data_IF_453997423009
#
_entry.id   IF_453997423009
#
_cell.length_a   1.000
_cell.length_b   1.000
_cell.length_c   1.000
_cell.angle_alpha   90.00
_cell.angle_beta   90.00
_cell.angle_gamma   90.00
#
_symmetry.space_group_name_H-M   'P 1'
#
loop_
_entity.id
_entity.type
_entity.pdbx_description
1 polymer ?
#
# COMPACT_ATOMS: atom_id res chain seq x y z
N UNK A 1 -5.48 -4.79 -0.64
CA UNK A 1 -5.91 -3.98 0.30
C UNK A 1 -5.95 -4.68 2.03
N UNK A 2 -5.84 -4.29 2.72
CA UNK A 2 -6.17 -5.18 4.44
C UNK A 2 -6.19 -3.64 5.17
N UNK A 3 -7.49 -3.53 5.47
CA UNK A 3 -7.68 -2.10 6.66
C UNK A 3 -8.41 -2.69 8.19
N UNK A 4 -7.62 -2.51 9.21
CA UNK A 4 -8.68 -2.70 10.71
C UNK A 4 -9.55 -1.79 10.80
N UNK A 5 -9.89 -0.95 10.20
CA UNK A 5 -10.73 0.45 10.52
C UNK A 5 -12.24 -0.25 10.01
N UNK A 6 -13.13 -1.13 11.15
CA UNK A 6 -14.47 -1.94 11.26
C UNK A 6 -15.45 -0.64 10.83
N UNK A 7 -15.87 0.03 9.91
CA UNK A 7 -16.71 1.29 10.16
C UNK A 7 -17.28 1.04 8.27
N UNK A 8 -18.47 1.43 8.10
CA UNK A 8 -19.32 1.46 7.22
C UNK A 8 -18.44 1.94 5.96
N UNK A 9 -17.63 2.45 5.79
CA UNK A 9 -16.57 3.25 4.80
C UNK A 9 -15.89 2.24 4.52
N UNK A 10 -15.10 1.50 5.59
CA UNK A 10 -14.34 0.50 4.77
C UNK A 10 -15.01 -0.63 4.37
N UNK A 11 -16.51 -1.10 4.41
CA UNK A 11 -17.45 -1.89 4.42
C UNK A 11 -17.25 -1.74 2.87
N UNK A 12 -17.85 -0.76 2.66
CA UNK A 12 -18.45 -0.53 0.80
C UNK A 12 -17.16 -0.50 0.42
N UNK A 13 -16.03 -0.64 0.68
CA UNK A 13 -14.67 -0.17 -0.35
C UNK A 13 -14.60 -1.54 -0.39
N UNK A 14 -14.60 -3.09 0.58
CA UNK A 14 -14.29 -4.52 0.63
C UNK A 14 -15.14 -4.61 -0.65
N UNK A 15 -16.96 -4.20 -0.50
CA UNK A 15 -17.93 -4.48 -1.16
C UNK A 15 -17.44 -4.24 -3.30
N UNK A 16 -16.98 -3.21 -3.02
CA UNK A 16 -16.72 -2.68 -4.34
C UNK A 16 -15.98 -3.21 -5.52
N UNK A 17 -14.33 -3.55 -4.55
CA UNK A 17 -13.43 -4.33 -4.76
C UNK A 17 -13.89 -5.27 -5.14
N UNK A 18 -14.50 -6.30 -4.26
CA UNK A 18 -14.61 -7.47 -4.22
C UNK A 18 -16.35 -7.78 -5.94
N UNK A 19 -16.67 -6.85 -5.98
CA UNK A 19 -17.30 -6.70 -7.07
C UNK A 19 -16.63 -6.99 -8.41
N UNK A 20 -15.76 -5.99 -8.43
CA UNK A 20 -14.35 -6.25 -9.40
C UNK A 20 -13.83 -7.34 -9.66
N UNK A 21 -13.77 -8.38 -8.92
CA UNK A 21 -13.31 -9.52 -8.89
C UNK A 21 -11.90 -9.56 -8.45
N UNK A 22 -11.14 -8.06 -7.65
CA UNK A 22 -10.60 -8.13 -6.51
C UNK A 22 -10.44 -9.02 -5.73
N UNK A 23 -9.89 -9.84 -5.17
CA UNK A 23 -9.77 -10.84 -3.91
C UNK A 23 -9.98 -9.52 -2.65
N UNK A 24 -10.38 -9.33 -2.08
CA UNK A 24 -10.11 -8.57 -0.36
C UNK A 24 -10.61 -9.12 0.46
N UNK A 25 -9.80 -8.84 1.84
CA UNK A 25 -10.15 -9.54 2.69
C UNK A 25 -9.96 -7.91 3.96
N UNK A 26 -11.06 -7.76 4.82
CA UNK A 26 -11.22 -7.23 5.85
C UNK A 26 -10.26 -7.80 6.87
N UNK A 27 -9.65 -7.40 7.61
CA UNK A 27 -8.83 -7.81 8.85
C UNK A 27 -9.00 -7.25 10.07
N UNK A 28 -10.38 -8.40 10.71
CA UNK A 28 -10.85 -8.08 12.05
C UNK A 28 -10.24 -9.06 12.94
N UNK A 29 -10.38 -8.78 14.41
CA UNK A 29 -9.94 -9.29 15.52
C UNK A 29 -7.74 -10.11 15.10
N UNK A 30 -7.52 -9.81 14.16
CA UNK A 30 -5.75 -10.23 14.01
C UNK A 30 -4.97 -9.49 15.22
N UNK A 31 -3.85 -10.30 15.51
CA UNK A 31 -2.45 -9.38 15.95
C UNK A 31 -1.63 -9.05 15.01
N UNK A 32 -1.02 -8.00 15.37
CA UNK A 32 -0.14 -7.73 14.37
C UNK A 32 0.84 -8.81 14.04
N UNK A 33 1.11 -9.68 14.06
CA UNK A 33 1.55 -10.86 13.52
C UNK A 33 1.01 -11.68 12.50
N UNK A 34 -0.20 -11.41 13.07
CA UNK A 34 -0.68 -12.54 11.74
C UNK A 34 -0.77 -11.24 10.66
N UNK A 35 -1.01 -10.26 11.15
CA UNK A 35 -1.30 -9.18 9.70
C UNK A 35 0.07 -9.02 8.82
N UNK A 36 1.03 -9.22 9.38
CA UNK A 36 2.46 -8.95 9.02
C UNK A 36 2.52 -10.67 8.23
N UNK A 37 2.33 -11.34 8.42
CA UNK A 37 2.16 -12.63 7.99
C UNK A 37 1.26 -12.85 6.74
N UNK A 38 -0.10 -11.94 6.73
CA UNK A 38 -0.89 -11.72 5.16
C UNK A 38 0.02 -10.60 4.23
N UNK A 39 0.65 -9.85 5.09
CA UNK A 39 1.14 -8.69 4.10
C UNK A 39 1.96 -9.48 3.24
N UNK A 40 3.02 -10.27 3.84
CA UNK A 40 4.73 -10.98 3.71
C UNK A 40 4.27 -12.39 2.43
N UNK A 41 3.00 -12.33 2.94
CA UNK A 41 1.99 -13.35 2.16
C UNK A 41 1.65 -13.25 0.42
N UNK A 42 1.64 -11.89 0.60
CA UNK A 42 1.72 -11.58 -0.86
C UNK A 42 2.07 -11.96 -2.03
N UNK A 43 1.98 -12.33 -3.42
CA UNK A 43 2.29 -12.77 -4.45
C UNK A 43 2.46 -11.73 -5.79
N UNK A 44 1.48 -10.98 -5.74
CA UNK A 44 1.38 -10.33 -7.25
C UNK A 44 1.92 -8.81 -6.75
N UNK A 45 1.08 -7.74 -6.01
CA UNK A 45 1.33 -6.48 -5.29
C UNK A 45 0.83 -6.43 -4.02
N UNK A 46 1.91 -5.47 -3.39
CA UNK A 46 1.52 -5.31 -2.13
C UNK A 46 1.63 -3.27 -2.44
N UNK A 47 0.26 -2.97 -1.83
CA UNK A 47 0.40 -1.97 -1.74
C UNK A 47 0.10 -1.16 -0.48
N UNK A 48 0.67 -0.32 -0.02
CA UNK A 48 0.24 0.76 0.91
C UNK A 48 1.11 1.96 1.17
N UNK A 49 0.97 2.57 2.53
CA UNK A 49 1.77 3.87 3.24
C UNK A 49 3.02 3.39 2.69
N UNK A 50 3.89 4.28 1.77
CA UNK A 50 5.44 4.41 2.80
C UNK A 50 5.95 4.45 3.95
N UNK A 51 4.66 5.59 4.71
CA UNK A 51 5.39 5.19 6.44
C UNK A 51 5.01 4.15 6.97
N UNK A 52 4.36 3.32 6.66
CA UNK A 52 4.42 1.94 7.21
C UNK A 52 5.71 1.06 7.46
N UNK A 53 6.30 0.70 8.53
CA UNK A 53 7.18 -0.14 9.05
C UNK A 53 7.23 -1.68 8.76
N UNK A 54 5.63 -1.75 9.14
CA UNK A 54 4.86 -3.60 8.64
C UNK A 54 4.90 -3.55 6.60
N UNK A 55 4.39 -2.63 6.08
CA UNK A 55 4.29 -2.59 4.41
C UNK A 55 6.31 -3.11 3.99
N UNK A 56 6.70 -1.90 5.02
CA UNK A 56 8.39 -2.01 4.32
C UNK A 56 9.12 -3.17 4.64
N UNK A 57 9.02 -3.96 5.90
CA UNK A 57 9.31 -4.96 6.24
C UNK A 57 8.85 -6.01 5.27
N UNK A 58 7.79 -6.09 5.20
CA UNK A 58 6.65 -7.39 4.35
C UNK A 58 7.32 -7.26 2.59
N UNK A 59 7.98 -5.79 2.45
CA UNK A 59 8.04 -5.62 1.13
C UNK A 59 9.64 -6.68 0.52
N UNK A 60 10.40 -6.45 1.85
CA UNK A 60 11.95 -7.06 1.54
C UNK A 60 12.00 -8.86 2.20
N UNK A 61 10.98 -8.76 3.05
CA UNK A 61 11.30 -10.29 3.33
C UNK A 61 9.93 -10.79 2.57
N UNK A 62 8.82 -10.83 1.37
CA UNK A 62 8.14 -11.24 1.24
C UNK A 62 8.11 -11.61 0.06
N UNK A 63 7.69 -12.65 -1.18
CA UNK A 63 8.00 -13.09 -2.52
C UNK A 63 7.13 -12.55 -3.48
N UNK A 64 6.42 -11.56 -3.37
CA UNK A 64 6.12 -10.77 -4.62
C UNK A 64 6.80 -9.76 -5.66
N UNK A 65 6.04 -9.74 -6.30
CA UNK A 65 6.46 -9.42 -7.93
C UNK A 65 6.61 -8.25 -8.08
N UNK A 66 5.97 -7.01 -7.47
CA UNK A 66 5.67 -5.39 -7.42
C UNK A 66 5.41 -5.09 -5.81
N UNK A 67 5.96 -4.19 -5.27
CA UNK A 67 5.63 -3.27 -4.19
C UNK A 67 5.41 -1.69 -4.24
N UNK A 68 3.93 -1.58 -4.30
CA UNK A 68 3.86 0.14 -4.55
C UNK A 68 3.57 0.70 -2.91
N UNK A 69 4.50 1.23 -2.77
CA UNK A 69 4.64 2.41 -1.68
C UNK A 69 4.06 3.74 -1.76
N UNK A 70 2.87 3.93 -1.51
CA UNK A 70 2.16 5.54 -1.56
C UNK A 70 2.11 6.69 -0.33
N UNK A 71 2.16 7.87 -0.89
CA UNK A 71 1.97 8.93 -0.24
C UNK A 71 0.86 9.85 -0.84
N UNK A 72 0.12 10.70 0.13
CA UNK A 72 -0.86 11.53 0.03
C UNK A 72 0.23 12.82 -0.03
N UNK A 73 0.25 13.70 -1.32
CA UNK A 73 0.77 14.92 -1.27
C UNK A 73 0.16 15.84 -0.71
N UNK A 74 0.63 15.92 0.12
CA UNK A 74 0.25 16.94 1.26
C UNK A 74 1.18 18.21 0.63
N UNK A 75 0.87 19.77 0.47
CA UNK A 75 2.00 20.72 -0.15
C UNK A 75 2.72 21.17 0.86
N UNK A 76 3.64 20.34 1.24
CA UNK A 76 4.48 19.94 1.99
C UNK A 76 6.02 19.55 1.07
N UNK A 77 7.12 20.54 1.34
CA UNK A 77 8.36 20.30 0.83
C UNK A 77 9.00 18.73 1.14
N UNK A 78 8.63 18.82 2.93
CA UNK A 78 8.80 17.46 3.07
C UNK A 78 8.89 16.66 2.78
N UNK A 79 7.64 16.22 2.41
CA UNK A 79 7.15 14.71 1.50
C UNK A 79 7.43 14.71 -0.04
N UNK A 80 7.86 15.86 -0.81
CA UNK A 80 8.44 15.80 -2.10
C UNK A 80 10.06 15.15 -1.54
N UNK A 81 10.57 15.44 -0.22
CA UNK A 81 11.87 15.24 -0.24
C UNK A 81 12.05 14.14 0.16
N UNK A 82 10.47 13.18 0.91
CA UNK A 82 10.85 12.37 1.35
C UNK A 82 10.59 11.20 0.49
N UNK A 83 10.10 11.37 -0.73
CA UNK A 83 9.59 10.34 -1.98
C UNK A 83 11.17 10.29 -2.78
N UNK A 84 11.35 11.42 -3.45
CA UNK A 84 12.64 11.65 -3.80
C UNK A 84 14.07 10.81 -3.04
N UNK A 85 13.85 11.00 -2.01
CA UNK A 85 15.44 10.08 -1.02
C UNK A 85 14.77 8.81 -1.20
N UNK A 86 13.56 8.32 -0.85
CA UNK A 86 13.13 6.88 -0.92
C UNK A 86 13.73 6.28 -2.26
N UNK A 87 13.47 6.69 -3.39
CA UNK A 87 13.53 6.56 -4.96
C UNK A 87 14.47 6.25 -4.96
N UNK A 88 15.70 7.28 -4.50
CA UNK A 88 17.12 7.20 -4.44
C UNK A 88 17.85 5.85 -3.76
N UNK A 89 16.86 5.65 -2.74
CA UNK A 89 17.59 4.42 -2.22
C UNK A 89 17.14 3.55 -2.44
N UNK A 90 15.90 3.20 -3.11
CA UNK A 90 15.40 2.20 -3.97
C UNK A 90 16.08 1.80 -4.85
N UNK A 91 16.70 2.67 -5.71
CA UNK A 91 17.35 2.57 -7.41
C UNK A 91 19.17 2.14 -7.04
N UNK A 92 19.52 2.25 -5.84
CA UNK A 92 20.40 1.76 -5.15
C UNK A 92 20.77 0.15 -4.59
N UNK A 93 19.76 -0.22 -5.06
CA UNK A 93 19.70 -1.97 -4.35
C UNK A 93 20.35 -2.87 -5.43
N UNK A 94 21.35 -3.48 -5.22
CA UNK A 94 21.85 -4.67 -5.91
C UNK A 94 21.05 -6.29 -5.39
N UNK A 95 20.51 -6.26 -4.59
CA UNK A 95 19.89 -7.27 -4.71
C UNK A 95 19.02 -7.44 -6.16
N UNK A 96 19.08 -8.62 -7.16
CA UNK A 96 17.88 -8.44 -8.29
C UNK A 96 16.62 -8.75 -7.73
N UNK A 97 15.79 -9.29 -6.99
CA UNK A 97 14.99 -9.24 -6.25
C UNK A 97 13.75 -8.23 -5.74
N UNK A 98 14.77 -6.78 -5.08
CA UNK A 98 14.47 -5.78 -4.85
C UNK A 98 14.45 -4.86 -5.57
N UNK A 99 15.30 -4.92 -6.66
CA UNK A 99 15.93 -3.47 -7.33
C UNK A 99 14.82 -2.88 -7.98
N UNK A 100 14.06 -3.71 -8.59
CA UNK A 100 12.69 -3.84 -9.51
C UNK A 100 11.65 -3.79 -8.73
N UNK A 101 11.63 -4.03 -8.20
CA UNK A 101 10.31 -4.55 -7.13
C UNK A 101 9.29 -3.27 -6.42
N UNK A 102 10.40 -2.40 -5.45
CA UNK A 102 10.43 -1.44 -4.52
C UNK A 102 10.18 0.07 -5.79
N UNK A 103 8.50 0.30 -5.45
CA UNK A 103 8.42 1.63 -5.86
C UNK A 103 7.54 2.91 -4.98
N UNK A 104 8.18 3.75 -4.79
CA UNK A 104 7.28 4.92 -4.19
C UNK A 104 6.44 5.63 -5.46
N UNK A 105 5.54 5.69 -4.90
CA UNK A 105 4.52 6.92 -5.40
C UNK A 105 3.91 8.21 -4.82
N UNK A 106 3.81 9.77 -5.32
CA UNK A 106 2.88 10.56 -4.37
C UNK A 106 2.12 10.52 -5.38
N UNK A 107 0.92 10.21 -4.81
CA UNK A 107 -0.69 10.71 -5.44
C UNK A 107 -1.33 12.20 -4.67
N UNK A 108 -1.27 12.49 -5.83
CA UNK A 108 -2.30 14.02 -5.43
C UNK A 108 -3.24 14.02 -4.04
N UNK A 109 -3.78 14.71 -3.36
CA UNK A 109 -4.68 14.54 -2.43
C UNK A 109 -6.20 14.20 -3.17
N UNK A 110 -6.43 14.94 -4.26
CA UNK A 110 -7.28 15.17 -5.19
C UNK A 110 -7.37 13.33 -5.80
N UNK A 111 -6.36 13.18 -6.45
CA UNK A 111 -6.53 11.38 -6.93
C UNK A 111 -6.52 10.65 -6.08
N UNK A 112 -6.18 11.15 -4.05
CA UNK A 112 -6.88 9.87 -3.06
C UNK A 112 -8.06 10.63 -2.95
N UNK A 113 -8.53 11.69 -3.45
CA UNK A 113 -10.01 11.72 -2.96
C UNK A 113 -11.16 11.46 -3.61
N UNK A 114 -10.78 11.72 -5.61
CA UNK A 114 -11.14 10.96 -6.56
C UNK A 114 -11.08 9.26 -6.43
N UNK A 115 -10.17 8.67 -5.75
CA UNK A 115 -9.97 7.41 -5.42
C UNK A 115 -11.10 7.00 -4.04
N UNK A 116 -11.29 7.65 -3.19
CA UNK A 116 -12.48 7.70 -2.32
C UNK A 116 -13.53 7.83 -2.72
N UNK A 117 -13.55 9.09 -3.81
CA UNK A 117 -15.12 8.80 -4.27
C UNK A 117 -15.82 8.23 -5.47
N UNK A 118 -14.81 7.42 -6.03
CA UNK A 118 -15.19 6.30 -7.22
C UNK A 118 -15.48 5.22 -6.01
N UNK A 119 -14.66 5.12 -5.29
CA UNK A 119 -14.69 4.02 -4.42
C UNK A 119 -16.06 4.26 -3.73
N UNK A 120 -16.59 5.47 -3.33
CA UNK A 120 -17.98 5.97 -2.68
C UNK A 120 -19.24 5.88 -3.31
N UNK A 121 -19.00 6.03 -5.21
CA UNK A 121 -19.43 6.00 -6.15
C UNK A 121 -20.25 4.73 -6.69
N UNK A 122 -19.49 3.51 -6.46
CA UNK A 122 -19.54 2.48 -6.95
C UNK A 122 -19.72 1.41 -5.60
#
# INVERSE_FOLDING_TARGET
MTSRMHNDVTQAYVAALQQRGVKVRLVTDQTDMQDFCVLKSAQKELVGCAKSTFLLWAAYLGDMQRVRMYLVENSDAATQAFVKREAKRFSKYTNPKLKDRMQIQLYPNEEVEAMRQDASKH
#
